data_IF_836378955339
#
_entry.id   IF_836378955339
#
_cell.length_a   1.000
_cell.length_b   1.000
_cell.length_c   1.000
_cell.angle_alpha   90.00
_cell.angle_beta   90.00
_cell.angle_gamma   90.00
#
_symmetry.space_group_name_H-M   'P 1'
#
loop_
_entity.id
_entity.type
_entity.pdbx_description
1 polymer ?
#
# COMPACT_ATOMS: atom_id res chain seq x y z
N UNK A 1 7.83 -3.82 20.15
CA UNK A 1 7.31 -3.35 18.63
C UNK A 1 8.41 -2.89 17.54
N UNK A 2 8.17 -4.07 17.21
CA UNK A 2 9.04 -4.40 15.38
C UNK A 2 9.32 -2.81 15.29
N UNK A 3 8.37 -1.54 14.95
CA UNK A 3 8.66 -0.74 14.56
C UNK A 3 8.90 0.54 15.51
N UNK A 4 9.91 1.31 14.90
CA UNK A 4 10.06 2.67 15.67
C UNK A 4 9.17 3.74 15.48
N UNK A 5 8.87 4.10 14.36
CA UNK A 5 8.03 5.39 13.71
C UNK A 5 7.39 4.33 12.65
N UNK A 6 5.93 4.80 12.62
CA UNK A 6 4.94 4.61 11.50
C UNK A 6 4.40 5.75 10.88
N UNK A 7 5.18 6.28 9.59
CA UNK A 7 4.51 7.72 9.13
C UNK A 7 3.55 7.52 8.59
N UNK A 8 2.14 8.23 8.30
CA UNK A 8 0.57 8.00 7.57
C UNK A 8 0.84 9.45 6.92
N UNK A 9 0.30 8.91 5.56
CA UNK A 9 0.45 10.29 4.58
C UNK A 9 -0.61 10.48 3.61
N UNK A 10 -1.81 11.08 3.84
CA UNK A 10 -2.87 11.60 2.90
C UNK A 10 -3.54 12.58 3.70
N UNK A 11 -3.72 13.21 2.00
CA UNK A 11 -3.84 15.07 2.18
C UNK A 11 -5.77 14.63 2.35
N UNK A 12 -6.44 13.85 2.49
CA UNK A 12 -7.71 13.45 2.25
C UNK A 12 -8.32 14.48 3.34
N UNK A 13 -9.86 14.45 3.51
CA UNK A 13 -10.56 14.51 4.98
C UNK A 13 -11.74 13.30 4.69
N UNK A 14 -12.41 12.82 6.00
CA UNK A 14 -13.13 11.70 6.26
C UNK A 14 -14.65 12.45 5.66
N UNK A 15 -15.15 11.72 4.86
CA UNK A 15 -16.42 12.13 4.09
C UNK A 15 -17.12 11.02 4.87
N UNK A 16 -18.55 11.64 4.38
CA UNK A 16 -19.84 10.32 4.91
C UNK A 16 -19.42 9.14 3.89
N UNK A 17 -19.26 9.20 2.84
CA UNK A 17 -19.07 8.10 2.05
C UNK A 17 -17.82 7.28 2.49
N UNK A 18 -17.22 6.98 3.37
CA UNK A 18 -16.03 6.70 3.33
C UNK A 18 -16.37 5.59 4.70
N UNK A 19 -18.04 6.17 5.58
CA UNK A 19 -18.41 5.01 6.89
C UNK A 19 -18.67 4.10 6.39
N UNK A 20 -19.05 3.83 5.13
CA UNK A 20 -19.61 2.32 4.96
C UNK A 20 -18.34 1.23 4.41
N UNK A 21 -17.17 1.73 4.25
CA UNK A 21 -16.20 1.15 4.25
C UNK A 21 -14.64 1.19 4.75
N UNK A 22 -15.03 2.09 5.70
CA UNK A 22 -13.67 2.59 6.71
C UNK A 22 -14.00 2.66 7.90
N UNK A 23 -14.28 1.49 8.45
CA UNK A 23 -13.98 1.19 10.19
C UNK A 23 -13.47 2.01 10.61
N UNK A 24 -12.56 2.62 10.75
CA UNK A 24 -11.96 3.63 11.52
C UNK A 24 -12.12 4.82 12.19
N UNK A 25 -13.23 5.25 10.94
CA UNK A 25 -13.82 6.82 10.79
C UNK A 25 -15.01 6.59 11.38
N UNK A 26 -15.26 7.20 12.41
CA UNK A 26 -16.77 7.29 12.97
C UNK A 26 -17.59 9.00 12.37
N UNK A 27 -18.78 9.18 12.21
CA UNK A 27 -20.00 10.11 12.07
C UNK A 27 -19.11 11.58 12.52
N UNK A 28 -18.94 11.49 13.66
CA UNK A 28 -17.73 12.10 14.55
C UNK A 28 -16.77 13.18 13.98
N UNK A 29 -15.68 12.14 12.97
CA UNK A 29 -14.51 12.32 12.38
C UNK A 29 -14.71 13.19 10.91
N UNK A 30 -16.00 13.42 10.53
CA UNK A 30 -16.29 14.25 9.27
C UNK A 30 -16.12 15.15 9.40
N UNK A 31 -15.18 15.77 7.80
CA UNK A 31 -14.43 16.63 7.90
C UNK A 31 -13.10 16.98 8.38
N UNK A 32 -12.25 15.79 9.29
CA UNK A 32 -11.45 15.83 9.67
C UNK A 32 -10.28 15.30 8.72
N UNK A 33 -8.99 15.84 9.16
CA UNK A 33 -7.88 15.27 8.50
C UNK A 33 -8.00 13.46 8.53
N UNK A 34 -7.63 12.64 7.72
CA UNK A 34 -7.67 11.36 7.71
C UNK A 34 -6.70 10.77 8.20
N UNK A 35 -5.42 11.09 8.31
CA UNK A 35 -4.26 10.85 8.88
C UNK A 35 -3.91 11.04 10.27
N UNK A 36 -5.06 12.02 10.39
CA UNK A 36 -4.83 13.00 12.16
C UNK A 36 -5.85 11.73 12.77
N UNK A 37 -6.95 11.13 12.44
CA UNK A 37 -7.82 10.60 13.10
C UNK A 37 -7.03 9.02 13.15
N UNK A 38 -6.55 8.55 11.86
CA UNK A 38 -5.34 7.44 12.45
C UNK A 38 -4.90 7.55 12.97
N UNK A 39 -3.99 8.21 13.26
CA UNK A 39 -2.74 8.63 14.42
C UNK A 39 -3.26 8.77 15.66
N UNK A 40 -4.14 9.10 15.97
CA UNK A 40 -5.37 9.39 17.33
C UNK A 40 -5.01 8.10 17.60
N UNK A 41 -6.07 7.23 17.05
CA UNK A 41 -7.05 5.53 17.05
C UNK A 41 -5.52 5.02 17.17
N UNK A 42 -3.74 5.03 16.62
CA UNK A 42 -2.86 4.35 16.64
C UNK A 42 -2.00 4.59 17.98
N UNK A 43 -2.09 5.86 18.48
CA UNK A 43 -1.74 6.12 19.82
C UNK A 43 -2.12 5.44 21.08
N UNK A 44 -3.16 5.70 21.02
CA UNK A 44 -4.32 4.88 21.99
C UNK A 44 -4.27 3.00 22.22
N UNK A 45 -3.64 2.24 20.95
CA UNK A 45 -2.61 1.28 21.18
C UNK A 45 -1.68 0.47 22.41
N UNK A 46 -1.88 -0.43 23.02
CA UNK A 46 -1.56 -0.59 24.11
C UNK A 46 0.01 -0.88 23.87
N UNK A 47 0.80 -0.72 22.52
CA UNK A 47 1.44 -1.11 21.97
C UNK A 47 1.67 -0.05 20.91
N UNK A 48 1.96 0.99 21.37
CA UNK A 48 2.00 2.12 19.82
C UNK A 48 2.99 2.17 19.41
N UNK A 49 4.10 2.22 18.31
CA UNK A 49 5.18 3.17 17.77
C UNK A 49 5.07 4.46 17.71
N UNK A 50 5.81 5.39 17.51
CA UNK A 50 5.82 6.37 17.18
C UNK A 50 5.51 6.55 15.98
N UNK A 51 4.27 7.67 15.99
CA UNK A 51 3.40 7.62 14.85
C UNK A 51 2.98 9.12 14.46
N UNK A 52 3.74 9.52 13.17
CA UNK A 52 3.50 10.29 12.49
C UNK A 52 2.72 10.50 11.30
N UNK A 53 1.63 12.02 11.58
CA UNK A 53 0.60 12.50 10.71
C UNK A 53 1.24 13.23 9.72
N UNK A 54 1.50 13.28 8.27
CA UNK A 54 1.65 13.86 7.35
C UNK A 54 0.06 14.08 6.60
N UNK A 55 -0.48 15.43 6.74
CA UNK A 55 -1.77 15.87 6.30
C UNK A 55 -1.36 16.83 5.07
N UNK A 56 -0.52 15.76 3.60
CA UNK A 56 -0.58 16.01 2.22
C UNK A 56 -0.75 14.87 1.70
N UNK A 57 -0.87 15.14 0.11
CA UNK A 57 -0.93 14.39 -0.66
C UNK A 57 1.37 14.37 -1.47
N UNK A 58 1.07 13.25 -1.10
CA UNK A 58 2.15 12.54 -2.07
C UNK A 58 2.31 13.39 -3.17
N UNK A 59 3.65 13.56 -3.26
CA UNK A 59 3.65 14.45 -4.66
C UNK A 59 5.43 14.31 -4.61
N UNK A 60 6.16 14.86 -6.52
CA UNK A 60 7.27 14.95 -6.29
C UNK A 60 7.93 15.78 -5.99
N UNK A 61 7.71 16.84 -4.66
CA UNK A 61 8.55 17.64 -3.78
C UNK A 61 8.85 17.15 -2.86
N UNK A 62 7.66 16.21 -1.96
CA UNK A 62 7.65 15.63 -1.08
C UNK A 62 8.26 14.20 -0.94
N UNK A 63 8.09 13.39 -1.92
CA UNK A 63 8.22 12.16 -1.74
C UNK A 63 9.53 11.47 -1.42
N UNK A 64 10.77 12.00 -2.07
CA UNK A 64 11.80 12.07 -1.75
C UNK A 64 12.34 11.77 0.08
N UNK A 65 11.88 13.10 0.66
CA UNK A 65 12.22 13.77 1.91
C UNK A 65 11.41 12.54 2.67
N UNK A 66 10.18 12.47 2.82
CA UNK A 66 9.18 11.62 3.43
C UNK A 66 9.60 9.55 3.03
N UNK A 67 9.76 9.35 1.92
CA UNK A 67 10.34 7.48 1.74
C UNK A 67 12.47 7.66 2.40
N UNK A 68 13.20 8.67 1.87
CA UNK A 68 14.30 8.49 2.58
C UNK A 68 14.38 8.35 3.97
N UNK A 69 13.40 7.93 4.75
CA UNK A 69 13.60 8.31 6.63
C UNK A 69 12.84 7.10 6.71
N UNK A 70 12.30 5.90 6.32
CA UNK A 70 12.06 4.95 6.05
C UNK A 70 12.69 3.65 5.45
N UNK A 71 12.61 2.06 6.30
CA UNK A 71 13.19 1.05 5.62
C UNK A 71 12.39 0.30 4.88
N UNK A 72 10.96 0.76 4.86
CA UNK A 72 9.63 0.13 4.51
C UNK A 72 8.65 1.44 3.34
N UNK A 73 8.21 0.91 2.61
CA UNK A 73 6.67 1.74 1.96
C UNK A 73 5.88 0.49 1.63
N UNK A 74 4.67 1.03 2.47
CA UNK A 74 3.11 0.72 2.32
C UNK A 74 2.22 1.34 1.33
N UNK A 75 2.33 1.04 0.21
CA UNK A 75 1.36 2.03 -1.11
C UNK A 75 -0.42 0.90 -0.92
N UNK A 76 -1.21 2.00 -0.52
CA UNK A 76 -2.13 2.11 -0.51
C UNK A 76 -3.18 2.88 -1.25
N UNK A 77 -2.34 3.79 -2.48
CA UNK A 77 -2.89 4.33 -3.11
C UNK A 77 -3.93 3.61 -4.24
N UNK A 78 -4.74 4.91 -4.28
CA UNK A 78 -5.75 4.41 -5.78
C UNK A 78 -5.40 5.13 -7.06
N UNK A 79 -4.64 6.01 -7.10
CA UNK A 79 -3.79 7.22 -8.34
C UNK A 79 -2.70 6.42 -8.63
N UNK A 80 -3.06 6.41 -9.79
CA UNK A 80 -1.79 5.45 -10.50
C UNK A 80 -0.90 5.99 -10.94
N UNK A 81 -0.81 7.77 -10.76
CA UNK A 81 0.28 8.38 -10.99
C UNK A 81 1.28 9.06 -9.77
N UNK A 82 0.54 8.64 -8.41
CA UNK A 82 1.39 8.74 -7.46
C UNK A 82 1.89 7.29 -7.42
N UNK A 83 1.04 6.14 -7.45
CA UNK A 83 1.99 4.47 -7.48
C UNK A 83 3.43 4.63 -7.94
N UNK A 84 3.34 5.34 -9.19
CA UNK A 84 4.36 5.12 -9.85
C UNK A 84 5.46 5.79 -10.00
N UNK A 85 5.23 6.96 -8.41
CA UNK A 85 6.11 8.03 -7.97
C UNK A 85 6.84 7.49 -6.84
N UNK A 86 5.77 6.92 -6.12
CA UNK A 86 6.34 5.71 -4.85
C UNK A 86 7.18 4.65 -5.68
N UNK A 87 6.75 3.86 -6.61
CA UNK A 87 7.60 2.74 -7.45
C UNK A 87 9.26 3.30 -7.58
N UNK A 88 9.04 4.53 -8.38
CA UNK A 88 10.31 5.18 -8.57
C UNK A 88 11.18 5.82 -7.49
N UNK A 89 10.59 6.47 -6.70
CA UNK A 89 10.85 6.86 -5.26
C UNK A 89 11.98 6.31 -5.03
N UNK A 90 11.04 4.84 -4.38
CA UNK A 90 11.81 3.56 -3.59
C UNK A 90 12.78 3.12 -4.11
N UNK A 91 12.61 2.67 -5.33
CA UNK A 91 13.57 2.28 -6.70
C UNK A 91 14.80 3.16 -6.29
N UNK A 92 14.83 4.25 -6.87
CA UNK A 92 16.06 5.18 -6.34
C UNK A 92 16.71 5.58 -5.28
N UNK A 93 16.03 5.44 -4.23
CA UNK A 93 16.70 5.08 -3.06
C UNK A 93 16.67 4.03 -2.21
N UNK A 94 16.66 2.42 -2.85
CA UNK A 94 16.57 1.35 -2.20
C UNK A 94 15.85 1.27 -1.59
N UNK A 95 14.61 1.41 -0.66
CA UNK A 95 13.80 1.10 0.17
C UNK A 95 12.41 0.54 -0.41
N UNK A 96 12.41 -0.68 -0.04
CA UNK A 96 11.83 -2.08 -0.18
C UNK A 96 9.81 -1.61 -0.34
N UNK A 97 9.25 -1.94 -1.00
CA UNK A 97 7.91 -1.57 -1.60
C UNK A 97 7.19 -2.70 -1.38
N UNK A 98 6.31 -3.01 -0.95
CA UNK A 98 4.94 -3.47 -0.54
C UNK A 98 3.68 -2.63 -0.87
N UNK A 99 3.01 -2.76 -2.41
CA UNK A 99 1.78 -2.29 -2.81
C UNK A 99 0.65 -3.19 -3.31
N UNK A 100 -0.12 -2.39 -2.66
CA UNK A 100 -1.33 -2.83 -2.89
C UNK A 100 -2.66 -2.76 -3.64
N UNK A 101 -3.40 -3.23 -4.38
CA UNK A 101 -4.92 -2.74 -5.11
C UNK A 101 -5.53 -3.58 -5.30
N UNK A 102 -7.01 -3.07 -5.16
CA UNK A 102 -8.02 -3.65 -5.60
C UNK A 102 -8.73 -3.12 -6.71
N UNK A 103 -9.61 -3.97 -7.25
CA UNK A 103 -10.39 -3.67 -8.84
C UNK A 103 -11.69 -4.49 -8.52
N UNK A 104 -12.75 -4.43 -8.64
CA UNK A 104 -13.83 -4.97 -8.46
C UNK A 104 -14.00 -6.19 -7.94
N UNK A 105 -13.63 -7.21 -8.10
CA UNK A 105 -13.87 -9.00 -7.23
C UNK A 105 -12.19 -8.88 -6.84
N UNK A 106 -11.34 -7.99 -6.98
CA UNK A 106 -10.19 -8.68 -7.52
C UNK A 106 -9.07 -7.77 -6.11
N UNK A 107 -7.99 -8.51 -5.68
CA UNK A 107 -7.42 -7.59 -4.64
C UNK A 107 -5.95 -8.19 -5.39
N UNK A 108 -4.62 -7.08 -5.43
CA UNK A 108 -3.13 -7.43 -5.60
C UNK A 108 -2.43 -6.96 -4.94
N UNK A 109 -1.48 -7.41 -4.39
CA UNK A 109 -0.13 -7.34 -3.59
C UNK A 109 0.88 -7.55 -4.43
N UNK A 110 1.78 -6.49 -4.51
CA UNK A 110 3.24 -6.84 -5.27
C UNK A 110 4.40 -6.31 -4.58
N UNK A 111 5.31 -7.09 -4.16
CA UNK A 111 6.56 -6.45 -3.57
C UNK A 111 7.85 -6.27 -4.24
N UNK A 112 8.67 -5.06 -3.88
CA UNK A 112 9.08 -4.63 -5.13
C UNK A 112 10.58 -3.98 -4.42
N UNK A 113 11.75 -3.55 -4.84
CA UNK A 113 12.94 -2.97 -4.30
C UNK A 113 12.99 -3.69 -3.32
N UNK A 114 12.94 -5.13 -2.45
CA UNK A 114 13.25 -5.51 -0.96
C UNK A 114 14.66 -6.32 -1.20
N UNK A 115 15.43 -5.99 -2.31
CA UNK A 115 17.06 -6.31 -2.12
C UNK A 115 16.70 -8.01 -2.60
N UNK A 116 17.97 -8.44 -3.37
CA UNK A 116 17.83 -9.89 -3.70
C UNK A 116 17.05 -10.42 -4.28
N UNK A 117 17.61 -9.57 -5.64
CA UNK A 117 17.14 -10.31 -7.36
C UNK A 117 17.65 -8.98 -8.00
N UNK A 118 16.15 -9.24 -8.88
CA UNK A 118 16.33 -8.17 -10.22
C UNK A 118 16.12 -6.85 -9.05
N UNK A 119 16.60 -5.90 -8.98
CA UNK A 119 16.85 -4.66 -8.35
C UNK A 119 15.81 -3.32 -9.32
N UNK A 120 16.27 -3.99 -10.33
CA UNK A 120 15.82 -2.92 -11.63
C UNK A 120 14.37 -3.00 -11.78
N UNK A 121 13.88 -3.86 -11.46
CA UNK A 121 12.25 -4.45 -11.68
C UNK A 121 11.45 -3.77 -11.11
N UNK A 122 10.31 -2.55 -12.21
CA UNK A 122 9.59 -1.82 -11.47
C UNK A 122 8.06 -1.88 -12.01
N UNK A 123 7.09 -1.70 -11.29
CA UNK A 123 5.67 -1.99 -11.73
C UNK A 123 5.31 -1.95 -12.82
N UNK A 124 5.78 -0.96 -13.60
CA UNK A 124 4.96 -0.80 -14.78
C UNK A 124 5.77 -2.00 -16.10
N UNK A 125 6.87 -2.87 -15.48
CA UNK A 125 8.03 -3.98 -16.21
C UNK A 125 6.78 -5.17 -16.15
N UNK A 126 5.88 -5.17 -14.73
CA UNK A 126 5.21 -6.35 -14.37
C UNK A 126 3.92 -6.50 -15.25
N UNK A 127 3.27 -5.22 -16.01
CA UNK A 127 2.40 -5.12 -17.01
C UNK A 127 2.24 -4.93 -18.06
N UNK A 128 3.80 -4.87 -18.94
CA UNK A 128 3.90 -4.34 -20.46
C UNK A 128 2.70 -5.61 -21.07
N UNK A 129 2.08 -4.15 -21.79
CA UNK A 129 1.38 -5.10 -22.62
C UNK A 129 -0.52 -5.26 -22.26
N UNK A 130 -0.55 -4.93 -21.23
CA UNK A 130 -1.67 -5.16 -20.73
C UNK A 130 -2.46 -3.59 -20.80
N UNK A 131 -3.37 -2.98 -21.45
CA UNK A 131 -4.36 -1.99 -21.54
C UNK A 131 -4.41 -1.10 -19.91
N UNK A 132 -3.98 -0.01 -19.90
CA UNK A 132 -3.86 0.38 -18.64
C UNK A 132 -5.64 0.50 -18.11
N UNK A 133 -5.59 -0.03 -17.04
CA UNK A 133 -6.81 0.23 -16.06
C UNK A 133 -7.17 1.32 -15.91
N UNK A 134 -6.85 2.43 -16.46
CA UNK A 134 -7.08 3.58 -15.71
C UNK A 134 -8.31 4.51 -16.26
N UNK A 135 -8.73 3.89 -17.22
CA UNK A 135 -9.66 4.31 -18.24
C UNK A 135 -11.05 4.00 -17.46
N UNK A 136 -11.38 3.20 -16.87
CA UNK A 136 -12.58 3.00 -15.95
C UNK A 136 -12.78 3.37 -14.46
N UNK A 137 -11.76 4.32 -13.98
CA UNK A 137 -11.51 4.70 -12.79
C UNK A 137 -12.61 4.01 -11.71
N UNK A 138 -11.78 3.08 -11.25
CA UNK A 138 -11.89 2.17 -9.68
C UNK A 138 -13.29 2.42 -9.33
N UNK A 139 -14.68 2.33 -9.40
CA UNK A 139 -15.40 2.69 -8.46
C UNK A 139 -15.20 1.91 -7.05
N UNK A 140 -14.45 2.68 -6.19
CA UNK A 140 -14.19 1.64 -4.83
C UNK A 140 -15.35 1.66 -4.00
N UNK A 141 -16.51 2.32 -4.27
CA UNK A 141 -17.81 1.57 -3.68
C UNK A 141 -18.29 0.34 -4.33
N UNK A 142 -17.88 -0.16 -4.94
CA UNK A 142 -17.93 -1.64 -5.97
C UNK A 142 -17.24 -2.91 -5.59
N UNK A 143 -16.12 -2.50 -4.29
CA UNK A 143 -15.08 -3.23 -4.19
C UNK A 143 -15.73 -3.56 -2.90
N UNK A 144 -15.88 -5.31 -2.71
CA UNK A 144 -16.64 -5.83 -1.33
C UNK A 144 -15.64 -5.84 -0.31
N UNK A 145 -15.88 -5.46 0.53
CA UNK A 145 -15.14 -5.43 1.76
C UNK A 145 -14.24 -6.52 2.07
N UNK A 146 -14.68 -7.59 1.56
CA UNK A 146 -13.60 -9.06 1.73
C UNK A 146 -12.51 -8.69 1.17
N UNK A 147 -12.52 -8.21 -0.05
CA UNK A 147 -11.53 -8.06 -1.21
C UNK A 147 -10.62 -6.85 -0.63
N UNK A 148 -11.06 -5.81 0.09
CA UNK A 148 -10.34 -4.62 0.87
C UNK A 148 -9.30 -5.46 2.23
N UNK A 149 -9.79 -6.35 2.69
CA UNK A 149 -9.66 -6.71 4.09
C UNK A 149 -8.64 -7.95 3.66
N UNK A 150 -8.98 -9.10 2.74
CA UNK A 150 -7.73 -9.85 2.24
C UNK A 150 -6.52 -9.70 1.75
N UNK A 151 -6.65 -8.07 1.11
CA UNK A 151 -5.76 -7.52 0.61
C UNK A 151 -4.65 -6.72 1.49
N UNK A 152 -5.53 -6.17 2.43
CA UNK A 152 -5.09 -5.57 3.88
C UNK A 152 -4.16 -6.26 4.46
N UNK A 153 -4.35 -7.29 4.98
CA UNK A 153 -4.04 -8.65 5.59
C UNK A 153 -3.23 -8.92 4.58
N UNK A 154 -2.72 -9.21 3.96
CA UNK A 154 -1.69 -10.09 2.70
C UNK A 154 -0.44 -8.90 2.42
N UNK A 155 -0.73 -7.61 2.40
CA UNK A 155 0.18 -6.75 2.77
C UNK A 155 0.46 -6.52 4.14
N UNK A 156 -0.36 -6.43 4.55
CA UNK A 156 0.61 -6.81 6.20
C UNK A 156 1.34 -7.55 6.60
N UNK A 157 1.05 -8.81 5.80
CA UNK A 157 2.12 -10.21 5.97
C UNK A 157 3.18 -9.87 5.40
N UNK A 158 3.49 -9.30 4.22
CA UNK A 158 4.62 -9.04 3.72
C UNK A 158 5.02 -8.21 4.45
N UNK A 159 5.04 -7.39 5.02
CA UNK A 159 5.73 -6.16 6.17
C UNK A 159 6.09 -7.16 7.51
N UNK A 160 4.90 -7.87 7.79
CA UNK A 160 5.87 -8.73 8.97
C UNK A 160 6.76 -9.92 8.33
N UNK A 161 6.74 -10.36 7.81
CA UNK A 161 7.88 -11.15 7.05
C UNK A 161 9.40 -10.45 7.35
N UNK A 162 9.41 -9.30 6.25
CA UNK A 162 10.60 -8.29 6.18
C UNK A 162 11.11 -7.99 7.62
N UNK A 163 9.96 -7.43 8.59
CA UNK A 163 10.21 -7.22 10.20
C UNK A 163 11.23 -8.57 10.69
N UNK A 164 10.63 -9.67 10.41
CA UNK A 164 11.35 -10.98 10.73
C UNK A 164 12.54 -11.26 10.12
N UNK A 165 13.15 -10.30 9.25
CA UNK A 165 13.97 -10.74 8.11
C UNK A 165 13.94 -12.09 7.12
N UNK A 166 12.79 -12.18 7.22
CA UNK A 166 12.27 -13.03 6.29
C UNK A 166 12.61 -12.51 4.93
N UNK A 167 13.30 -12.88 4.01
CA UNK A 167 13.57 -12.47 2.80
C UNK A 167 12.49 -12.57 1.80
N UNK A 168 12.35 -10.85 1.55
CA UNK A 168 11.12 -10.84 0.27
C UNK A 168 11.40 -11.32 -1.11
N UNK A 169 10.66 -11.86 -1.62
CA UNK A 169 10.86 -11.93 -3.50
C UNK A 169 10.35 -10.76 -4.32
N UNK A 170 11.40 -10.16 -4.82
CA UNK A 170 11.47 -9.16 -5.26
C UNK A 170 10.85 -8.93 -6.64
N UNK A 171 9.54 -8.50 -6.98
CA UNK A 171 8.86 -8.44 -8.23
C UNK A 171 8.11 -9.69 -7.69
N UNK A 172 7.57 -10.37 -6.67
CA UNK A 172 6.39 -11.57 -6.62
C UNK A 172 4.96 -10.50 -6.62
N UNK A 173 4.26 -11.01 -7.42
CA UNK A 173 2.75 -10.37 -7.42
C UNK A 173 1.34 -11.90 -6.84
N UNK A 174 0.75 -11.04 -6.23
CA UNK A 174 -0.26 -12.26 -5.66
C UNK A 174 -1.22 -11.41 -6.31
N UNK A 175 -2.17 -12.29 -6.30
CA UNK A 175 -3.68 -11.74 -6.65
C UNK A 175 -4.71 -12.66 -6.31
N UNK A 176 -5.75 -12.16 -5.40
CA UNK A 176 -6.92 -12.61 -4.94
C UNK A 176 -7.97 -12.36 -5.98
N UNK A 177 -8.71 -13.52 -5.93
CA UNK A 177 -9.92 -13.76 -6.59
C UNK A 177 -11.20 -13.65 -5.42
N UNK A 178 -11.91 -12.83 -5.22
CA UNK A 178 -12.95 -12.77 -4.24
C UNK A 178 -13.91 -13.60 -4.82
N UNK A 179 -14.45 -14.30 -6.02
CA UNK A 179 -15.82 -15.26 -6.33
C UNK A 179 -15.07 -16.54 -5.83
N UNK A 180 -13.86 -16.64 -5.81
CA UNK A 180 -13.10 -18.47 -5.08
C UNK A 180 -12.45 -18.23 -3.76
N UNK A 181 -12.66 -16.90 -3.20
CA UNK A 181 -11.83 -16.99 -1.91
C UNK A 181 -10.19 -17.61 -2.26
N UNK A 182 -9.53 -17.20 -3.73
CA UNK A 182 -8.18 -18.09 -3.38
C UNK A 182 -7.05 -16.71 -4.37
N UNK A 183 -5.79 -17.32 -3.83
CA UNK A 183 -4.78 -16.02 -3.84
C UNK A 183 -4.05 -17.34 -4.65
N UNK A 184 -3.58 -16.46 -6.15
CA UNK A 184 -2.55 -16.95 -7.42
C UNK A 184 -1.47 -16.33 -7.01
N UNK A 185 -0.41 -17.15 -6.95
CA UNK A 185 1.15 -16.30 -5.91
C UNK A 185 2.07 -16.53 -7.87
N UNK A 186 2.39 -15.27 -8.43
CA UNK A 186 3.26 -15.42 -9.57
C UNK A 186 4.68 -15.03 -8.30
N UNK A 187 5.97 -15.63 -9.07
CA UNK A 187 6.90 -15.58 -8.67
C UNK A 187 7.84 -14.94 -10.03
N UNK A 188 8.68 -13.88 -9.92
CA UNK A 188 9.47 -13.50 -11.02
C UNK A 188 10.20 -14.42 -11.25
N UNK A 189 10.11 -14.64 -12.85
CA UNK A 189 11.49 -15.49 -13.26
C UNK A 189 12.98 -15.20 -12.59
N UNK A 190 13.32 -16.78 -12.48
CA UNK A 190 15.03 -16.86 -11.89
C UNK A 190 15.54 -16.34 -12.63
N UNK A 191 16.46 -15.43 -11.78
CA UNK A 191 17.72 -14.77 -11.77
C UNK A 191 18.71 -16.20 -12.81
N UNK A 192 18.99 -16.10 -13.98
CA UNK A 192 19.79 -16.83 -15.09
C UNK A 192 21.11 -16.16 -15.00
#
# INVERSE_FOLDING_TARGET
MPFSVITLVDGDRVEVKNLDRQELYAPVDVGRSKVDVASAWMRNTPVSPFVEAVDAFLDAQNAEGIIAMHDIVVDCTDDLHVRRLIDRTCADLGVALVSGAVHTKQGQVIVLHAGGGNDNLMLGDLFQGRPSVDQDGCDMRNVPLEVLDETAKRMAWRVREWLNSVALVNGRVELYDGRTAAWLIIEPPSAS
#
